data_IF_923296139322
#
_entry.id   IF_923296139322
#
_cell.length_a   1.000
_cell.length_b   1.000
_cell.length_c   1.000
_cell.angle_alpha   90.00
_cell.angle_beta   90.00
_cell.angle_gamma   90.00
#
_symmetry.space_group_name_H-M   'P 1'
#
loop_
_entity.id
_entity.type
_entity.pdbx_description
1 polymer ?
#
# COMPACT_ATOMS: atom_id res chain seq x y z
N UNK A 1 0.14 0.91 -17.95
CA UNK A 1 -1.23 0.10 -17.20
C UNK A 1 -1.97 1.54 -16.25
N UNK A 2 -3.33 0.97 -16.33
CA UNK A 2 -4.23 1.56 -15.64
C UNK A 2 -4.65 1.46 -14.14
N UNK A 3 -4.05 2.35 -13.01
CA UNK A 3 -4.75 1.84 -11.47
C UNK A 3 -6.10 2.46 -11.37
N UNK A 4 -6.70 2.00 -10.72
CA UNK A 4 -7.74 2.39 -10.31
C UNK A 4 -7.22 4.14 -9.72
N UNK A 5 -8.26 5.05 -9.11
CA UNK A 5 -8.18 6.34 -8.19
C UNK A 5 -7.33 5.28 -6.92
N UNK A 6 -8.26 5.03 -6.22
CA UNK A 6 -7.80 4.09 -5.10
C UNK A 6 -6.60 3.27 -5.00
N UNK A 7 -6.30 2.82 -6.28
CA UNK A 7 -4.71 2.24 -6.00
C UNK A 7 -3.64 3.06 -6.63
N UNK A 8 -4.01 4.01 -7.37
CA UNK A 8 -2.74 5.36 -6.99
C UNK A 8 -2.88 5.70 -6.10
N UNK A 9 -3.76 6.37 -5.48
CA UNK A 9 -3.57 6.59 -3.94
C UNK A 9 -2.76 5.93 -2.85
N UNK A 10 -3.36 4.34 -2.93
CA UNK A 10 -2.50 3.42 -1.87
C UNK A 10 -1.08 3.72 -2.19
N UNK A 11 -0.64 3.66 -3.56
CA UNK A 11 1.26 3.57 -3.62
C UNK A 11 1.34 4.86 -3.77
N UNK A 12 0.56 6.19 -4.01
CA UNK A 12 1.45 7.72 -3.40
C UNK A 12 1.11 7.33 -1.96
N UNK A 13 0.33 7.30 -1.03
CA UNK A 13 0.10 7.10 0.83
C UNK A 13 1.53 6.05 0.88
N UNK A 14 1.94 4.72 0.09
CA UNK A 14 3.33 3.71 0.57
C UNK A 14 4.53 4.62 -0.08
N UNK A 15 4.44 5.24 -0.76
CA UNK A 15 5.87 6.13 -1.23
C UNK A 15 5.96 7.07 -0.36
N UNK A 16 4.80 7.97 -0.09
CA UNK A 16 5.21 9.36 0.85
C UNK A 16 5.37 8.70 2.52
N UNK A 17 4.84 7.32 2.63
CA UNK A 17 4.84 6.69 3.94
C UNK A 17 6.05 5.84 4.22
N UNK A 18 6.69 5.53 3.15
CA UNK A 18 7.18 4.40 2.87
C UNK A 18 6.45 2.86 2.87
N UNK A 19 5.00 2.76 4.13
CA UNK A 19 4.00 1.82 4.16
C UNK A 19 3.15 2.48 4.03
N UNK A 20 1.73 1.44 4.28
CA UNK A 20 0.68 1.46 4.75
C UNK A 20 0.18 0.03 5.46
N UNK A 21 -1.11 -0.13 6.16
CA UNK A 21 -1.69 -0.89 6.86
C UNK A 21 -2.84 -0.67 6.85
N UNK A 22 -3.56 -1.86 6.23
CA UNK A 22 -5.04 -2.32 5.95
C UNK A 22 -6.18 -1.77 6.94
N UNK A 23 -5.74 -1.52 8.09
CA UNK A 23 -7.03 -0.96 8.86
C UNK A 23 -6.73 0.49 8.69
N UNK A 24 -5.74 1.26 8.54
CA UNK A 24 -5.56 2.51 8.40
C UNK A 24 -6.35 3.01 7.09
N UNK A 25 -6.00 2.12 5.92
CA UNK A 25 -6.69 2.10 4.48
C UNK A 25 -8.19 1.83 4.39
N UNK A 26 -8.54 1.20 5.54
CA UNK A 26 -9.70 0.59 5.01
C UNK A 26 -11.12 2.09 5.67
N UNK A 27 -10.37 2.38 6.84
CA UNK A 27 -11.03 3.83 7.77
C UNK A 27 -10.89 4.67 6.67
N UNK A 28 -9.15 5.32 6.28
CA UNK A 28 -9.31 6.02 4.92
C UNK A 28 -10.38 6.42 3.73
N UNK A 29 -10.29 4.75 3.21
CA UNK A 29 -11.16 4.62 2.14
C UNK A 29 -12.60 4.48 2.33
N UNK A 30 -13.57 4.13 3.52
CA UNK A 30 -14.57 3.99 4.16
C UNK A 30 -14.65 2.59 3.85
N UNK A 31 -13.85 1.41 3.39
CA UNK A 31 -13.93 0.08 3.12
C UNK A 31 -13.94 -1.06 3.73
N UNK A 32 -13.98 -2.06 3.69
CA UNK A 32 -13.71 -3.08 4.71
C UNK A 32 -12.33 -3.60 4.36
N UNK A 33 -11.40 -4.02 5.77
CA UNK A 33 -10.41 -4.59 5.46
C UNK A 33 -10.32 -5.40 4.48
N UNK A 34 -11.53 -6.60 4.47
CA UNK A 34 -11.15 -7.20 3.03
C UNK A 34 -10.59 -7.02 1.59
N UNK A 35 -11.32 -5.21 1.45
CA UNK A 35 -11.20 -4.71 -0.26
C UNK A 35 -9.94 -4.54 0.06
N UNK A 36 -9.91 -3.44 1.31
CA UNK A 36 -7.91 -3.01 1.21
C UNK A 36 -7.18 -3.96 1.05
N UNK A 37 -7.21 -5.76 1.75
CA UNK A 37 -6.24 -6.80 1.25
C UNK A 37 -6.36 -7.44 0.02
N UNK A 38 -7.51 -7.03 -1.09
CA UNK A 38 -7.47 -7.55 -2.34
C UNK A 38 -6.74 -6.46 -2.61
N UNK A 39 -7.10 -4.86 -3.32
CA UNK A 39 -6.23 -3.87 -3.15
C UNK A 39 -4.67 -4.15 -3.58
N UNK A 40 -4.11 -4.63 -2.04
CA UNK A 40 -2.67 -4.79 -1.65
C UNK A 40 -2.07 -6.04 -2.31
N UNK A 41 -3.25 -6.68 -2.62
CA UNK A 41 -2.99 -8.27 -3.18
C UNK A 41 -2.41 -7.56 -4.83
N UNK A 42 -3.39 -7.26 -5.17
CA UNK A 42 -3.34 -6.65 -6.41
C UNK A 42 -2.36 -5.82 -7.20
N UNK A 43 -2.02 -4.92 -6.27
CA UNK A 43 -1.09 -4.27 -6.41
C UNK A 43 0.79 -4.43 -6.08
N UNK A 44 0.86 -5.94 -5.39
CA UNK A 44 1.46 -6.50 -4.97
C UNK A 44 1.77 -7.77 -6.08
N UNK A 45 0.84 -8.07 -6.80
CA UNK A 45 1.00 -9.41 -8.10
C UNK A 45 1.54 -8.26 -9.05
N UNK A 46 1.62 -6.65 -9.38
CA UNK A 46 2.19 -5.76 -10.26
C UNK A 46 3.41 -5.64 -10.00
N UNK A 47 4.27 -5.60 -8.43
CA UNK A 47 5.29 -5.23 -8.04
C UNK A 47 5.17 -3.75 -7.75
N UNK A 48 4.13 -3.22 -7.79
CA UNK A 48 3.76 -1.92 -7.51
C UNK A 48 4.49 -1.75 -5.60
N UNK A 49 3.90 -2.43 -4.85
CA UNK A 49 3.61 -2.38 -3.33
C UNK A 49 4.80 -4.03 -3.05
N UNK A 50 5.17 -3.97 -1.90
CA UNK A 50 5.70 -5.30 -1.26
C UNK A 50 4.80 -5.65 0.07
N UNK A 51 4.41 -6.77 -0.05
CA UNK A 51 3.30 -7.30 1.25
C UNK A 51 4.45 -7.46 2.91
N UNK A 52 4.01 -7.28 3.51
CA UNK A 52 4.10 -7.29 4.87
C UNK A 52 3.04 -7.87 5.66
N UNK A 53 2.92 -8.06 6.80
CA UNK A 53 1.70 -8.55 8.25
C UNK A 53 0.84 -7.10 8.05
N UNK A 54 -0.18 -7.63 7.83
CA UNK A 54 -1.09 -6.18 8.06
C UNK A 54 -1.18 -5.09 7.34
N UNK A 55 -0.20 -5.06 5.93
CA UNK A 55 0.08 -4.13 4.81
C UNK A 55 1.03 -4.28 3.71
N UNK A 56 1.35 -3.19 3.45
CA UNK A 56 2.58 -3.58 2.63
C UNK A 56 3.58 -2.07 2.48
N UNK A 57 4.36 -2.44 1.85
CA UNK A 57 5.53 -1.76 1.53
C UNK A 57 5.74 -0.99 0.39
N UNK A 58 6.05 0.11 0.35
CA UNK A 58 6.90 0.82 -1.23
C UNK A 58 8.25 0.25 -1.86
N UNK A 59 8.09 -0.44 -3.13
CA UNK A 59 9.35 -1.33 -3.12
C UNK A 59 10.82 0.21 -3.14
N UNK A 60 11.28 0.61 -2.16
CA UNK A 60 12.17 1.22 -2.10
C UNK A 60 13.66 0.20 -2.65
N UNK A 61 14.07 0.61 -4.02
CA UNK A 61 15.35 -0.12 -4.10
C UNK A 61 16.57 0.65 -3.41
N UNK A 62 16.58 0.18 -2.35
CA UNK A 62 17.82 0.74 -1.57
C UNK A 62 17.59 2.08 -0.98
N UNK A 63 16.61 2.46 0.33
CA UNK A 63 16.88 3.46 0.99
C UNK A 63 16.36 3.22 2.20
N UNK A 64 17.59 3.36 3.26
CA UNK A 64 17.37 3.41 4.92
C UNK A 64 16.54 4.89 5.13
N UNK A 65 15.22 4.56 5.07
CA UNK A 65 14.81 5.66 6.64
C UNK A 65 14.31 5.09 7.57
N UNK A 66 15.59 5.10 8.61
CA UNK A 66 15.83 4.91 9.45
C UNK A 66 14.82 5.89 10.01
N UNK A 67 13.75 5.60 10.76
CA UNK A 67 12.93 6.37 11.90
C UNK A 67 13.71 6.65 12.95
N UNK A 68 14.03 7.60 13.41
CA UNK A 68 14.29 8.05 14.79
C UNK A 68 13.59 7.56 15.60
#
# INVERSE_FOLDING_TARGET
MFLSPRHAEIVQMAQDHGRVLVDDLATHFNVTPQTIRKDLNDLCDQRLLTRIHGGALFPSGIENMEYE
#
